data_IF_475213886678
#
_entry.id   IF_475213886678
#
_cell.length_a   1.000
_cell.length_b   1.000
_cell.length_c   1.000
_cell.angle_alpha   90.00
_cell.angle_beta   90.00
_cell.angle_gamma   90.00
#
_symmetry.space_group_name_H-M   'P 1'
#
loop_
_entity.id
_entity.type
_entity.pdbx_description
1 polymer ?
#
# COMPACT_ATOMS: atom_id res chain seq x y z
N UNK A 1 2.34 0.32 -54.57
CA UNK A 1 3.06 -0.22 -53.29
C UNK A 1 2.90 1.11 -52.06
N UNK A 2 3.12 1.94 -52.66
CA UNK A 2 3.37 3.12 -51.27
C UNK A 2 2.05 3.69 -50.51
N UNK A 3 0.72 3.36 -51.39
CA UNK A 3 -0.48 3.45 -50.65
C UNK A 3 -1.10 2.42 -50.06
N UNK A 4 -0.69 1.80 -49.89
CA UNK A 4 -1.40 0.47 -49.09
C UNK A 4 -0.65 0.39 -47.58
N UNK A 5 0.49 0.73 -47.68
CA UNK A 5 1.27 0.73 -46.25
C UNK A 5 0.92 1.51 -45.45
N UNK A 6 0.20 3.07 -45.92
CA UNK A 6 0.48 4.34 -44.72
C UNK A 6 -1.16 3.83 -44.17
N UNK A 7 -2.14 2.97 -45.33
CA UNK A 7 -3.60 2.91 -44.68
C UNK A 7 -3.39 1.59 -43.77
N UNK A 8 -2.53 1.15 -43.53
CA UNK A 8 -2.30 -0.01 -43.05
C UNK A 8 -1.73 0.45 -41.70
N UNK A 9 -0.32 1.57 -41.73
CA UNK A 9 -0.42 1.79 -40.34
C UNK A 9 -1.40 2.64 -39.66
N UNK A 10 -2.27 3.31 -40.36
CA UNK A 10 -3.21 4.37 -40.01
C UNK A 10 -4.02 3.48 -39.06
N UNK A 11 -4.48 2.44 -39.57
CA UNK A 11 -5.28 1.55 -38.91
C UNK A 11 -4.61 0.98 -37.94
N UNK A 12 -3.65 0.50 -37.40
CA UNK A 12 -3.29 -0.05 -36.72
C UNK A 12 -3.30 1.11 -35.37
N UNK A 13 -3.02 2.14 -35.82
CA UNK A 13 -2.60 3.20 -34.96
C UNK A 13 -4.25 3.60 -34.35
N UNK A 14 -5.18 3.50 -34.89
CA UNK A 14 -6.39 3.72 -34.88
C UNK A 14 -6.57 2.13 -33.67
N UNK A 15 -6.41 1.32 -34.54
CA UNK A 15 -6.60 0.44 -32.91
C UNK A 15 -6.21 -0.05 -32.03
N UNK A 16 -4.78 0.89 -31.91
CA UNK A 16 -4.10 0.98 -30.47
C UNK A 16 -4.62 2.24 -29.39
N UNK A 17 -5.01 2.72 -30.23
CA UNK A 17 -5.85 4.06 -29.61
C UNK A 17 -7.28 3.66 -29.30
N UNK A 18 -7.87 3.05 -29.69
CA UNK A 18 -9.24 2.75 -29.28
C UNK A 18 -8.98 1.40 -28.04
N UNK A 19 -8.13 0.63 -28.02
CA UNK A 19 -7.59 -0.22 -27.12
C UNK A 19 -7.12 0.46 -25.62
N UNK A 20 -6.58 1.22 -26.05
CA UNK A 20 -6.22 2.27 -24.44
C UNK A 20 -7.40 3.16 -24.72
N UNK A 21 -8.34 3.47 -25.39
CA UNK A 21 -9.20 4.60 -24.58
C UNK A 21 -10.24 3.38 -24.16
N UNK A 22 -10.54 1.90 -24.48
CA UNK A 22 -11.57 1.16 -24.08
C UNK A 22 -10.90 0.93 -22.24
N UNK A 23 -9.78 0.79 -22.29
CA UNK A 23 -8.97 0.18 -21.02
C UNK A 23 -9.21 1.33 -19.69
N UNK A 24 -9.13 2.29 -20.48
CA UNK A 24 -9.80 3.46 -19.36
C UNK A 24 -10.91 4.16 -19.40
N UNK A 25 -11.92 3.45 -20.19
CA UNK A 25 -13.17 3.68 -19.86
C UNK A 25 -13.31 2.77 -18.94
N UNK A 26 -12.96 1.41 -19.54
CA UNK A 26 -13.28 -0.05 -18.37
C UNK A 26 -13.35 0.40 -17.09
N UNK A 27 -11.43 0.90 -16.84
CA UNK A 27 -11.25 1.44 -15.40
C UNK A 27 -12.84 2.49 -14.90
N UNK A 28 -13.25 3.60 -15.65
CA UNK A 28 -13.37 4.41 -15.06
C UNK A 28 -14.95 3.66 -14.84
N UNK A 29 -15.70 3.17 -15.62
CA UNK A 29 -16.68 2.74 -15.29
C UNK A 29 -17.06 1.41 -14.24
N UNK A 30 -15.71 0.83 -14.47
CA UNK A 30 -15.36 0.15 -12.77
C UNK A 30 -15.40 0.51 -11.52
N UNK A 31 -14.71 1.86 -11.54
CA UNK A 31 -14.63 2.36 -10.18
C UNK A 31 -15.68 3.12 -10.32
N UNK A 32 -16.63 3.24 -11.04
CA UNK A 32 -17.81 4.21 -10.67
C UNK A 32 -18.60 2.87 -10.13
N UNK A 33 -18.94 2.20 -11.10
CA UNK A 33 -19.58 0.73 -10.80
C UNK A 33 -19.40 0.33 -8.96
N UNK A 34 -18.30 0.21 -8.92
CA UNK A 34 -17.43 -0.37 -7.16
C UNK A 34 -18.43 0.81 -6.32
N UNK A 35 -18.15 1.94 -6.64
CA UNK A 35 -18.92 3.31 -5.70
C UNK A 35 -19.84 2.77 -5.31
N UNK A 36 -20.73 2.18 -6.52
CA UNK A 36 -22.41 2.40 -6.50
C UNK A 36 -22.46 1.16 -5.27
N UNK A 37 -21.71 0.26 -5.95
CA UNK A 37 -21.88 -1.32 -5.20
C UNK A 37 -22.08 -1.26 -3.48
N UNK A 38 -20.85 -0.28 -2.97
CA UNK A 38 -20.21 0.05 -1.85
C UNK A 38 -21.33 0.93 -1.07
N UNK A 39 -22.05 2.13 -1.91
CA UNK A 39 -23.06 2.70 -1.67
C UNK A 39 -24.32 2.05 -1.47
N UNK A 40 -24.60 1.00 -1.97
CA UNK A 40 -25.72 0.10 -1.90
C UNK A 40 -26.19 -0.51 -0.96
N UNK A 41 -24.64 -1.32 -0.51
CA UNK A 41 -24.60 -2.08 0.67
C UNK A 41 -24.55 -1.10 1.84
N UNK A 42 -23.65 -0.14 1.77
CA UNK A 42 -23.85 0.59 2.96
C UNK A 42 -25.14 1.22 3.29
N UNK A 43 -25.88 1.40 2.49
CA UNK A 43 -27.55 1.31 2.96
C UNK A 43 -28.26 0.49 3.26
N UNK A 44 -28.12 -0.90 3.39
CA UNK A 44 -28.81 -2.18 3.41
C UNK A 44 -28.06 -2.47 5.21
N UNK A 45 -27.09 -2.29 5.69
CA UNK A 45 -26.62 -2.39 6.84
C UNK A 45 -27.21 -1.58 8.15
N UNK A 46 -27.72 -1.76 8.94
CA UNK A 46 -29.05 -0.96 9.77
C UNK A 46 -27.55 0.25 10.09
N UNK A 47 -28.64 1.45 10.11
CA UNK A 47 -27.89 3.14 10.01
C UNK A 47 -26.93 3.17 11.24
N UNK A 48 -27.28 2.93 12.64
CA UNK A 48 -26.71 2.47 13.84
C UNK A 48 -25.59 1.97 14.11
N UNK A 49 -25.08 0.77 13.86
CA UNK A 49 -23.99 0.53 13.99
C UNK A 49 -22.88 1.02 12.77
N UNK A 50 -23.63 1.32 11.84
CA UNK A 50 -22.59 2.17 11.01
C UNK A 50 -22.44 3.70 11.20
N UNK A 51 -22.96 4.33 12.64
CA UNK A 51 -22.83 5.57 12.91
C UNK A 51 -21.72 5.46 14.23
N UNK A 52 -21.55 4.38 14.84
CA UNK A 52 -20.61 4.12 16.01
C UNK A 52 -19.37 3.50 15.49
N UNK A 53 -19.50 2.69 14.44
CA UNK A 53 -18.03 2.96 13.44
C UNK A 53 -17.43 3.78 12.50
N UNK A 54 -17.82 4.68 12.61
CA UNK A 54 -17.28 6.05 11.97
C UNK A 54 -17.13 6.99 12.84
N UNK A 55 -17.72 6.85 14.13
CA UNK A 55 -17.16 8.03 15.07
C UNK A 55 -15.81 7.61 15.81
N UNK A 56 -15.28 6.46 15.57
CA UNK A 56 -13.87 6.37 15.79
C UNK A 56 -13.08 6.29 14.80
N UNK A 57 -13.07 6.71 13.75
CA UNK A 57 -12.09 6.31 12.80
C UNK A 57 -11.08 7.04 12.70
N UNK A 58 -9.81 6.97 12.76
CA UNK A 58 -8.70 7.79 12.94
C UNK A 58 -7.39 7.91 11.82
N UNK A 59 -7.20 8.82 12.00
CA UNK A 59 -5.87 8.77 10.72
C UNK A 59 -4.36 8.71 11.76
N UNK A 60 -3.29 7.78 11.04
CA UNK A 60 -2.66 8.02 11.86
C UNK A 60 -1.05 9.19 11.13
N UNK A 61 -0.62 9.98 12.51
CA UNK A 61 -0.03 11.01 12.60
C UNK A 61 0.86 10.67 13.68
N UNK A 62 2.16 11.48 13.33
CA UNK A 62 3.47 11.40 14.33
C UNK A 62 3.97 12.44 15.24
N UNK A 63 3.70 12.62 16.00
CA UNK A 63 4.41 13.93 17.09
C UNK A 63 6.04 13.60 17.22
N UNK A 64 7.20 14.51 16.84
CA UNK A 64 8.44 14.12 16.36
C UNK A 64 8.66 15.15 17.97
N UNK A 65 9.59 14.31 18.51
CA UNK A 65 10.49 15.34 19.96
C UNK A 65 11.58 15.61 19.70
N UNK A 66 12.73 14.99 20.05
CA UNK A 66 14.15 14.81 20.20
C UNK A 66 14.56 14.17 19.25
N UNK A 67 15.54 15.00 18.61
CA UNK A 67 15.95 14.50 16.69
C UNK A 67 16.83 12.85 17.62
N UNK A 68 16.67 11.82 16.48
CA UNK A 68 16.98 10.66 17.20
C UNK A 68 15.96 10.00 17.89
N UNK A 69 15.23 10.35 18.70
CA UNK A 69 14.15 9.44 19.56
C UNK A 69 13.05 9.14 18.74
N UNK A 70 12.36 8.09 19.36
CA UNK A 70 11.36 7.63 18.73
C UNK A 70 9.90 8.12 18.33
N UNK A 71 9.14 8.60 17.69
CA UNK A 71 7.85 9.56 17.51
C UNK A 71 7.39 8.88 18.41
N UNK A 72 6.23 9.98 18.89
CA UNK A 72 4.61 9.23 19.31
C UNK A 72 3.95 9.53 18.15
N UNK A 73 2.71 8.00 18.21
CA UNK A 73 1.71 7.89 17.01
C UNK A 73 0.97 8.52 17.37
N UNK A 74 -0.46 8.56 16.67
CA UNK A 74 -2.02 8.72 17.39
C UNK A 74 -2.50 7.97 18.45
N UNK A 75 -2.27 6.80 17.93
CA UNK A 75 -2.47 5.47 19.15
C UNK A 75 -0.82 5.48 20.02
N UNK A 76 -0.80 5.14 21.18
CA UNK A 76 0.19 4.71 22.04
C UNK A 76 0.67 3.05 21.26
N UNK A 77 1.86 2.78 21.97
CA UNK A 77 2.43 1.38 20.83
C UNK A 77 1.90 0.38 21.92
N UNK A 78 2.05 0.66 23.54
CA UNK A 78 1.38 -0.01 24.38
C UNK A 78 -0.47 -0.42 23.41
N UNK A 79 -1.20 0.28 23.27
CA UNK A 79 -2.29 0.33 22.92
C UNK A 79 -2.73 -0.46 21.38
N UNK A 80 -1.51 -0.07 20.99
CA UNK A 80 -1.53 -0.26 19.84
C UNK A 80 -1.24 -2.43 19.44
N UNK A 81 -0.35 -2.49 20.21
CA UNK A 81 0.37 -4.21 20.70
C UNK A 81 -0.74 -4.84 21.47
N UNK A 82 -2.14 -4.75 21.70
CA UNK A 82 -3.49 -5.08 22.12
C UNK A 82 -4.44 -5.51 20.96
N UNK A 83 -4.16 -4.77 19.66
CA UNK A 83 -4.73 -5.43 18.60
C UNK A 83 -3.30 -5.98 17.44
N UNK A 84 -2.51 -6.09 17.98
CA UNK A 84 -1.23 -6.87 17.03
C UNK A 84 -0.58 -5.62 15.86
N UNK A 85 -0.79 -4.43 16.64
CA UNK A 85 -0.32 -3.57 15.54
C UNK A 85 0.76 -2.78 16.38
N UNK A 86 1.91 -2.51 15.21
CA UNK A 86 3.53 -2.02 15.22
C UNK A 86 3.42 -0.43 14.52
N UNK A 87 4.46 0.30 15.40
CA UNK A 87 4.65 1.58 13.94
C UNK A 87 6.29 1.74 14.25
N UNK A 88 6.92 1.20 15.69
CA UNK A 88 8.52 1.36 15.67
C UNK A 88 8.68 -0.18 16.01
N UNK A 89 10.05 -0.04 16.13
CA UNK A 89 10.66 -1.56 16.63
C UNK A 89 10.93 -1.07 17.78
N UNK A 90 11.88 -2.37 18.58
CA UNK A 90 13.26 -2.22 19.69
C UNK A 90 13.86 -0.74 19.63
N UNK A 91 13.80 -0.04 20.57
CA UNK A 91 14.70 1.26 20.97
C UNK A 91 16.01 1.43 21.12
N UNK A 92 16.08 0.35 21.40
CA UNK A 92 17.60 -0.33 22.20
C UNK A 92 18.45 -0.82 20.66
N UNK A 93 17.61 -1.28 19.83
CA UNK A 93 18.50 -1.68 18.54
C UNK A 93 18.50 -0.90 17.41
N UNK A 94 19.79 -0.84 17.11
CA UNK A 94 20.03 0.35 15.82
C UNK A 94 20.18 -0.33 14.57
N UNK A 95 18.27 -0.62 14.13
CA UNK A 95 17.77 -1.31 12.99
C UNK A 95 16.75 -0.53 12.50
N UNK A 96 16.65 -0.44 11.12
CA UNK A 96 15.71 0.06 10.92
C UNK A 96 14.84 -0.38 9.91
N UNK A 97 13.81 -0.73 9.36
CA UNK A 97 12.52 -1.69 8.77
C UNK A 97 12.36 -0.26 7.40
N UNK A 98 12.83 -0.70 6.10
CA UNK A 98 12.40 -0.46 5.09
C UNK A 98 10.86 -0.88 4.35
N UNK A 99 10.11 -0.09 4.09
CA UNK A 99 8.95 -0.69 4.15
C UNK A 99 8.63 0.53 2.81
N UNK A 100 7.88 -0.15 1.43
CA UNK A 100 6.54 0.45 0.25
C UNK A 100 5.80 -0.10 0.49
N UNK A 101 5.08 1.13 0.27
CA UNK A 101 3.20 1.12 -0.18
C UNK A 101 3.44 0.50 -1.95
N UNK A 102 2.91 -0.22 -2.17
CA UNK A 102 2.75 -0.38 -3.45
C UNK A 102 1.30 -0.78 -4.15
N UNK A 103 1.29 0.49 -4.66
CA UNK A 103 -0.58 0.99 -5.59
C UNK A 103 -0.29 0.16 -7.24
N UNK A 104 0.54 0.87 -7.37
CA UNK A 104 0.80 0.68 -8.96
C UNK A 104 2.01 0.92 -9.89
N UNK A 105 2.26 0.23 -10.78
CA UNK A 105 3.58 0.43 -10.91
C UNK A 105 3.88 1.64 -12.28
N UNK A 106 4.68 2.55 -12.23
CA UNK A 106 5.28 3.19 -13.04
C UNK A 106 6.70 3.38 -13.29
N UNK A 107 7.65 1.66 -13.45
CA UNK A 107 8.67 1.64 -13.99
C UNK A 107 10.26 2.06 -12.97
N UNK A 108 9.81 2.39 -11.27
CA UNK A 108 10.52 2.75 -10.40
C UNK A 108 11.27 1.56 -9.62
N UNK A 109 10.28 0.65 -9.68
CA UNK A 109 10.33 -0.68 -8.87
C UNK A 109 11.77 -1.76 -9.01
N UNK A 110 11.66 -1.88 -10.08
CA UNK A 110 12.66 -2.50 -10.42
C UNK A 110 14.69 -1.55 -10.38
N UNK A 111 14.44 -0.39 -10.28
CA UNK A 111 15.47 0.35 -9.65
C UNK A 111 15.52 0.54 -8.31
N UNK A 112 14.86 0.41 -7.56
CA UNK A 112 14.45 0.08 -5.64
C UNK A 112 15.16 -1.49 -5.81
N UNK A 113 14.11 -2.47 -6.08
CA UNK A 113 14.94 -3.67 -5.95
C UNK A 113 16.74 -3.63 -6.15
N UNK A 114 17.13 -3.29 -7.23
CA UNK A 114 18.55 -2.90 -7.83
C UNK A 114 19.28 -2.45 -6.82
N UNK A 115 18.95 -1.36 -5.51
CA UNK A 115 19.86 -0.89 -4.74
C UNK A 115 19.53 -1.76 -3.69
N UNK A 116 18.18 -2.22 -3.44
CA UNK A 116 18.33 -2.65 -1.90
C UNK A 116 18.92 -4.18 -2.21
N UNK A 117 19.15 -5.09 -3.53
CA UNK A 117 20.02 -6.14 -3.86
C UNK A 117 21.55 -5.73 -3.59
N UNK A 118 21.91 -4.54 -4.27
CA UNK A 118 23.32 -4.05 -3.91
C UNK A 118 23.76 -4.06 -2.36
N UNK A 119 22.62 -3.85 -2.03
CA UNK A 119 23.22 -2.86 -0.48
C UNK A 119 22.86 -3.78 0.15
N UNK A 120 22.66 -5.53 -0.21
CA UNK A 120 21.62 -6.39 0.75
C UNK A 120 20.87 -5.83 1.65
N UNK A 121 20.00 -5.39 1.45
CA UNK A 121 19.29 -4.38 2.68
C UNK A 121 17.58 -5.12 2.20
N UNK A 122 17.18 -5.99 2.99
CA UNK A 122 16.05 -6.81 2.76
C UNK A 122 14.39 -5.55 3.32
N UNK A 123 13.81 -5.92 2.43
CA UNK A 123 12.15 -4.60 2.88
C UNK A 123 11.22 -5.26 2.53
N UNK A 124 10.15 -4.46 3.39
CA UNK A 124 8.62 -4.98 3.31
C UNK A 124 7.58 -4.57 2.29
N UNK A 125 7.09 -4.82 1.14
CA UNK A 125 6.67 -4.34 0.39
C UNK A 125 4.80 -4.19 0.29
N UNK A 126 4.08 -4.20 0.81
CA UNK A 126 2.91 -3.65 1.43
C UNK A 126 2.39 -3.86 -0.32
N UNK A 127 1.58 -4.24 -1.38
CA UNK A 127 1.10 -4.56 -2.46
C UNK A 127 -0.57 -4.22 -2.26
N UNK A 128 -0.90 -4.15 -3.32
CA UNK A 128 -2.60 -4.25 -3.85
C UNK A 128 -3.05 -5.14 -4.93
N UNK A 129 -4.57 -4.86 -4.84
CA UNK A 129 -4.66 -6.00 -5.94
C UNK A 129 -4.11 -5.42 -7.59
N UNK A 130 -4.45 -4.40 -7.71
CA UNK A 130 -3.83 -3.68 -9.14
C UNK A 130 -2.39 -3.67 -9.22
N UNK A 131 -1.68 -3.81 -8.00
CA UNK A 131 -0.34 -3.96 -8.06
C UNK A 131 0.08 -5.31 -8.96
N UNK A 132 -0.11 -6.35 -8.04
CA UNK A 132 -0.32 -7.82 -8.55
C UNK A 132 -0.87 -7.87 -9.90
N UNK A 133 -2.09 -7.34 -9.99
CA UNK A 133 -2.40 -7.85 -11.38
C UNK A 133 -1.74 -7.04 -12.71
N UNK A 134 -1.46 -5.64 -12.55
CA UNK A 134 -0.49 -4.54 -13.35
C UNK A 134 1.06 -5.07 -13.53
N UNK A 135 1.92 -5.86 -12.67
CA UNK A 135 3.12 -5.95 -12.16
C UNK A 135 3.46 -7.52 -11.77
N UNK A 136 2.96 -8.55 -12.14
CA UNK A 136 3.21 -9.58 -11.17
C UNK A 136 4.72 -10.15 -11.10
N UNK A 137 5.46 -9.56 -12.59
CA UNK A 137 6.67 -9.89 -12.62
C UNK A 137 7.40 -9.02 -11.30
N UNK A 138 7.44 -7.97 -11.08
CA UNK A 138 7.60 -7.06 -10.28
C UNK A 138 7.68 -8.13 -8.43
N UNK A 139 6.18 -8.31 -8.15
CA UNK A 139 6.03 -8.90 -6.60
C UNK A 139 7.06 -10.62 -7.11
N UNK A 140 7.10 -10.99 -8.42
CA UNK A 140 7.88 -12.45 -8.08
C UNK A 140 9.31 -12.01 -7.62
N UNK A 141 9.99 -11.06 -8.25
CA UNK A 141 11.24 -10.44 -7.89
C UNK A 141 11.07 -10.16 -6.76
N UNK A 142 10.47 -9.31 -5.81
CA UNK A 142 10.81 -9.43 -4.32
C UNK A 142 10.98 -10.40 -3.58
N UNK A 143 10.30 -11.31 -4.15
CA UNK A 143 9.89 -12.85 -3.29
C UNK A 143 11.44 -13.13 -3.52
N UNK A 144 12.08 -13.29 -5.09
CA UNK A 144 13.12 -14.25 -4.96
C UNK A 144 14.04 -13.66 -4.69
N UNK A 145 14.23 -11.73 -4.48
CA UNK A 145 15.47 -10.83 -4.19
C UNK A 145 15.42 -11.20 -2.36
N UNK A 146 14.41 -11.78 -1.81
CA UNK A 146 14.42 -12.06 -0.18
C UNK A 146 13.54 -10.88 0.37
N UNK A 147 12.77 -10.16 -0.39
CA UNK A 147 12.19 -9.54 0.48
C UNK A 147 10.67 -9.96 0.80
N UNK A 148 9.96 -8.81 2.02
CA UNK A 148 9.15 -9.26 2.49
C UNK A 148 7.29 -8.95 1.70
N UNK A 149 6.59 -9.58 1.56
CA UNK A 149 5.80 -8.59 1.02
C UNK A 149 4.06 -9.01 1.82
N UNK A 150 3.53 -7.93 1.95
CA UNK A 150 2.64 -7.49 3.05
C UNK A 150 1.05 -7.26 2.09
N UNK A 151 0.13 -7.31 2.99
CA UNK A 151 -1.10 -6.92 2.37
C UNK A 151 -1.47 -5.75 2.25
N UNK A 152 -1.48 -4.90 1.16
CA UNK A 152 -2.06 -3.78 1.38
C UNK A 152 -3.70 -3.06 0.61
N UNK A 153 -4.46 -4.42 0.88
CA UNK A 153 -6.03 -4.65 0.73
C UNK A 153 -6.04 -4.41 -1.08
N UNK A 154 -6.92 -5.58 -1.35
CA UNK A 154 -7.55 -5.56 -2.75
C UNK A 154 -7.52 -4.11 -3.39
N UNK A 155 -8.92 -3.45 -3.00
CA UNK A 155 -8.73 -2.51 -3.73
C UNK A 155 -8.46 -0.68 -3.46
N UNK A 156 -7.66 -0.64 -2.06
CA UNK A 156 -6.81 0.47 -1.41
C UNK A 156 -7.78 1.49 -0.96
N UNK A 157 -8.60 0.84 -0.47
CA UNK A 157 -10.36 1.47 0.22
C UNK A 157 -9.54 1.81 1.51
N UNK A 158 -10.32 2.98 1.79
CA UNK A 158 -10.45 3.72 3.33
C UNK A 158 -11.27 2.04 4.18
N UNK A 159 -10.30 1.65 4.94
CA UNK A 159 -10.80 0.75 5.42
C UNK A 159 -11.94 0.44 6.90
N UNK A 160 -11.18 1.67 7.45
CA UNK A 160 -12.01 2.64 8.72
C UNK A 160 -13.61 2.70 8.66
N UNK A 161 -14.06 2.53 7.53
CA UNK A 161 -15.43 2.81 6.63
C UNK A 161 -15.71 1.88 6.86
N UNK A 162 -15.21 0.61 6.87
CA UNK A 162 -15.34 -0.82 6.49
C UNK A 162 -16.26 -2.06 7.93
N UNK A 163 -17.19 -1.65 8.36
CA UNK A 163 -17.97 -2.19 9.66
C UNK A 163 -18.08 -3.86 9.53
N UNK A 164 -18.35 -4.05 8.29
CA UNK A 164 -18.94 -5.74 8.47
C UNK A 164 -17.45 -7.06 7.64
N UNK A 165 -17.20 -7.31 8.84
CA UNK A 165 -16.30 -8.39 8.77
C UNK A 165 -16.04 -8.74 7.96
N UNK A 166 -17.10 -9.56 7.24
CA UNK A 166 -16.66 -10.28 5.70
C UNK A 166 -16.65 -9.48 4.34
N UNK A 167 -16.97 -8.34 4.48
CA UNK A 167 -16.09 -6.94 3.20
C UNK A 167 -14.64 -7.28 3.69
N UNK A 168 -14.56 -6.76 5.12
CA UNK A 168 -12.88 -6.14 5.75
C UNK A 168 -12.62 -8.16 5.25
N UNK A 169 -12.94 -9.40 5.31
CA UNK A 169 -12.10 -10.10 4.86
C UNK A 169 -11.98 -10.57 3.37
N UNK A 170 -12.77 -9.95 2.79
CA UNK A 170 -12.60 -10.65 1.35
C UNK A 170 -11.67 -9.51 0.75
N UNK A 171 -11.64 -7.80 0.78
CA UNK A 171 -10.21 -7.20 0.25
C UNK A 171 -9.21 -8.27 0.74
N UNK A 172 -8.92 -8.72 2.38
CA UNK A 172 -7.63 -9.24 2.82
C UNK A 172 -7.23 -10.49 2.00
N UNK A 173 -8.14 -11.24 1.32
CA UNK A 173 -8.48 -12.56 1.12
C UNK A 173 -7.94 -12.65 -0.25
N UNK A 174 -8.84 -11.59 -0.91
CA UNK A 174 -8.52 -11.52 -2.29
C UNK A 174 -6.69 -11.26 -3.13
N UNK A 175 -6.43 -10.20 -1.99
CA UNK A 175 -5.02 -10.12 -2.36
C UNK A 175 -4.31 -11.22 -1.91
N UNK A 176 -4.51 -12.35 -0.78
CA UNK A 176 -3.46 -12.91 -0.33
C UNK A 176 -3.98 -14.25 -1.46
N UNK A 177 -5.38 -14.41 -2.06
CA UNK A 177 -5.20 -15.44 -3.01
C UNK A 177 -4.59 -15.09 -4.57
N UNK A 178 -4.59 -13.84 -4.87
CA UNK A 178 -4.08 -13.56 -5.84
C UNK A 178 -2.15 -13.26 -5.46
N UNK A 179 -1.83 -13.49 -4.87
CA UNK A 179 -0.37 -13.34 -4.58
C UNK A 179 0.29 -14.66 -4.65
N UNK A 180 -0.77 -16.07 -3.85
CA UNK A 180 -0.40 -16.96 -3.85
C UNK A 180 -0.57 -17.97 -5.39
N UNK A 181 -1.32 -17.22 -6.19
CA UNK A 181 -1.61 -17.58 -7.27
C UNK A 181 -0.57 -17.36 -8.18
N UNK A 182 0.21 -15.62 -8.25
CA UNK A 182 1.81 -15.39 -8.70
C UNK A 182 2.82 -15.55 -8.34
N UNK A 183 3.00 -15.81 -7.71
CA UNK A 183 4.43 -16.35 -7.04
C UNK A 183 4.28 -17.61 -6.45
N UNK A 184 3.35 -18.20 -6.44
CA UNK A 184 3.06 -20.32 -5.53
C UNK A 184 3.69 -20.17 -3.88
N UNK A 185 3.65 -19.13 -3.50
CA UNK A 185 3.95 -18.92 -2.10
C UNK A 185 3.14 -18.37 -1.22
N UNK A 186 2.93 -18.96 0.23
CA UNK A 186 2.32 -17.46 0.66
C UNK A 186 2.74 -16.46 1.21
N UNK A 187 1.80 -15.70 1.32
CA UNK A 187 1.99 -14.15 1.65
C UNK A 187 2.13 -13.92 3.06
N UNK A 188 3.12 -13.19 3.38
CA UNK A 188 3.00 -13.12 5.26
C UNK A 188 2.09 -12.43 5.33
N UNK A 189 1.69 -12.38 6.56
CA UNK A 189 0.42 -11.97 7.74
C UNK A 189 0.93 -10.64 8.01
N UNK A 190 1.29 -9.59 7.50
CA UNK A 190 1.18 -8.14 7.39
C UNK A 190 0.44 -7.67 6.74
N UNK A 191 0.07 -6.59 7.62
CA UNK A 191 -1.14 -5.69 6.93
C UNK A 191 -0.77 -4.53 7.41
N UNK A 192 -0.79 -2.95 6.38
CA UNK A 192 -1.01 -2.06 6.41
C UNK A 192 -1.95 -0.96 6.01
N UNK A 193 -3.00 -0.68 6.44
CA UNK A 193 -3.95 0.26 6.52
C UNK A 193 -4.26 1.11 5.79
N UNK A 194 -4.78 0.91 4.24
CA UNK A 194 -4.66 2.32 2.98
C UNK A 194 -4.79 3.68 3.97
N UNK A 195 -4.01 4.51 3.34
CA UNK A 195 -3.83 5.79 3.79
C UNK A 195 -3.45 6.04 5.27
N UNK A 196 -3.40 5.28 5.92
CA UNK A 196 -3.18 5.08 7.94
C UNK A 196 -4.02 5.27 8.26
N UNK A 197 -5.70 5.29 7.40
CA UNK A 197 -6.60 5.19 7.81
C UNK A 197 -7.36 3.75 9.00
N UNK A 198 -7.41 4.22 9.99
CA UNK A 198 -8.02 2.94 11.15
C UNK A 198 -9.04 3.02 12.07
N UNK A 199 -9.71 1.99 12.10
CA UNK A 199 -10.52 2.12 13.72
C UNK A 199 -9.72 0.82 14.25
N UNK A 200 -10.45 1.31 15.93
CA UNK A 200 -10.16 -0.47 16.41
C UNK A 200 -10.96 -1.56 16.41
N UNK A 201 -11.96 -1.51 15.48
CA UNK A 201 -12.85 -2.38 15.05
C UNK A 201 -12.37 -3.09 14.15
N UNK A 202 -11.28 -2.25 13.12
CA UNK A 202 -10.94 -2.49 12.07
C UNK A 202 -9.33 -3.68 12.26
N UNK A 203 -8.44 -2.97 13.41
CA UNK A 203 -7.41 -3.44 14.06
C UNK A 203 -7.61 -4.95 14.46
N UNK A 204 -8.89 -4.89 15.11
CA UNK A 204 -9.29 -6.12 15.52
C UNK A 204 -9.69 -7.19 14.64
N UNK A 205 -10.38 -6.92 13.45
CA UNK A 205 -10.72 -7.58 12.51
C UNK A 205 -9.28 -8.42 11.43
N UNK A 206 -8.14 -7.39 11.74
CA UNK A 206 -6.83 -7.69 11.12
C UNK A 206 -6.67 -9.05 11.78
N UNK A 207 -6.22 -8.41 13.29
CA UNK A 207 -5.77 -9.17 14.32
C UNK A 207 -6.56 -11.04 14.21
N UNK A 208 -7.84 -10.92 14.48
CA UNK A 208 -8.64 -11.77 13.89
C UNK A 208 -8.21 -13.20 12.97
N UNK A 209 -8.19 -12.47 11.49
CA UNK A 209 -7.69 -12.96 10.67
C UNK A 209 -5.81 -13.10 10.46
N UNK A 210 -6.00 -13.13 12.16
CA UNK A 210 -3.92 -13.68 11.75
C UNK A 210 -3.37 -12.56 11.37
N UNK A 211 -3.53 -11.36 11.20
CA UNK A 211 -2.40 -10.07 10.75
C UNK A 211 -1.63 -9.40 11.99
N UNK A 212 -0.60 -9.36 11.42
CA UNK A 212 0.05 -8.15 12.33
C UNK A 212 0.18 -6.91 11.41
N UNK A 213 -0.73 -6.08 12.11
CA UNK A 213 -0.67 -4.74 11.44
C UNK A 213 0.48 -3.67 11.55
N UNK A 214 0.87 -2.78 10.42
CA UNK A 214 2.04 -1.97 10.16
C UNK A 214 1.95 -0.62 9.90
N UNK A 215 1.87 0.18 10.92
CA UNK A 215 2.31 1.33 10.67
C UNK A 215 3.20 2.26 10.47
N UNK A 216 3.99 3.41 10.32
CA UNK A 216 4.99 3.94 10.17
C UNK A 216 5.69 4.97 11.24
N UNK A 217 6.76 5.10 11.42
CA UNK A 217 7.37 6.08 12.49
C UNK A 217 8.46 6.91 11.65
N UNK A 218 8.40 6.72 10.39
CA UNK A 218 9.49 7.97 9.77
C UNK A 218 8.57 8.04 8.39
N UNK A 219 8.31 8.87 7.69
CA UNK A 219 7.93 9.45 6.12
C UNK A 219 8.26 10.47 5.85
N UNK A 220 8.11 10.57 4.27
CA UNK A 220 7.94 11.98 3.77
C UNK A 220 7.08 12.11 2.54
N UNK A 221 6.83 13.09 2.08
CA UNK A 221 5.78 13.24 1.05
C UNK A 221 6.61 12.78 -0.54
N UNK A 222 6.42 11.45 -0.78
CA UNK A 222 6.85 10.94 -1.66
C UNK A 222 5.81 10.53 -2.84
N UNK A 223 4.51 10.21 -2.45
CA UNK A 223 3.57 9.86 -3.34
C UNK A 223 3.08 10.82 -4.49
N UNK A 224 3.27 12.12 -4.26
CA UNK A 224 3.02 13.00 -5.31
C UNK A 224 4.20 13.05 -6.60
N UNK A 225 3.10 12.80 -7.56
CA UNK A 225 4.34 12.46 -8.51
C UNK A 225 4.73 13.12 -9.37
N UNK A 226 3.71 14.56 -9.27
CA UNK A 226 3.86 15.98 -10.26
C UNK A 226 5.06 16.71 -9.07
N UNK A 227 4.74 16.76 -8.00
CA UNK A 227 5.68 17.17 -7.33
C UNK A 227 6.71 16.61 -6.03
N UNK A 228 7.75 15.52 -6.91
CA UNK A 228 8.87 14.92 -5.76
C UNK A 228 10.01 16.21 -5.59
N UNK A 229 10.14 15.93 -4.26
CA UNK A 229 11.32 16.36 -3.68
C UNK A 229 12.73 15.93 -4.16
N UNK A 230 13.55 16.65 -4.30
CA UNK A 230 15.06 16.20 -4.40
C UNK A 230 15.35 14.99 -3.68
N UNK A 231 16.37 14.37 -4.48
CA UNK A 231 17.43 13.59 -2.94
C UNK A 231 17.86 13.86 -2.44
N UNK A 232 18.28 15.03 -2.75
CA UNK A 232 18.89 15.93 -1.00
C UNK A 232 17.52 16.61 -0.01
N UNK A 233 16.69 16.78 -0.48
CA UNK A 233 15.90 16.89 0.56
C UNK A 233 15.12 15.58 1.30
N UNK A 234 14.91 14.70 0.33
CA UNK A 234 14.84 13.55 0.50
C UNK A 234 15.00 12.87 1.67
N UNK A 235 16.62 12.38 1.47
CA UNK A 235 17.59 12.20 2.52
C UNK A 235 17.76 13.21 3.85
N UNK A 236 17.61 14.22 3.75
CA UNK A 236 18.12 15.45 4.55
C UNK A 236 16.79 15.13 5.83
N UNK A 237 15.28 15.16 5.07
CA UNK A 237 13.91 14.34 5.78
C UNK A 237 13.97 13.25 6.59
N UNK A 238 14.44 12.32 6.01
CA UNK A 238 15.00 11.26 6.44
C UNK A 238 15.79 10.64 7.74
N UNK A 239 17.26 11.27 7.60
CA UNK A 239 18.53 11.27 8.09
C UNK A 239 18.34 12.09 9.67
N UNK A 240 17.16 13.14 9.18
CA UNK A 240 17.19 14.35 9.99
C UNK A 240 16.31 13.87 11.51
N UNK A 241 15.76 12.22 10.65
CA UNK A 241 14.11 11.78 11.89
C UNK A 241 14.84 10.56 11.85
N UNK A 242 15.75 9.98 11.88
CA UNK A 242 15.95 8.65 12.24
C UNK A 242 16.23 8.08 13.19
N UNK A 243 15.97 7.29 13.56
CA UNK A 243 15.92 6.89 15.16
C UNK A 243 15.80 5.25 15.21
N UNK A 244 16.40 4.58 16.26
CA UNK A 244 16.40 3.31 16.42
C UNK A 244 15.23 2.50 16.63
N UNK A 245 14.44 1.37 15.56
CA UNK A 245 13.15 1.11 15.39
C UNK A 245 12.60 1.38 14.06
N UNK A 246 13.29 2.80 13.51
CA UNK A 246 11.92 3.39 12.73
C UNK A 246 11.66 2.65 11.62
N UNK A 247 10.25 2.29 11.43
CA UNK A 247 9.88 2.11 10.21
C UNK A 247 9.45 3.10 9.27
N UNK A 248 10.17 2.76 8.31
CA UNK A 248 10.53 3.81 7.41
C UNK A 248 9.04 3.48 6.10
N UNK A 249 8.34 4.32 5.98
CA UNK A 249 7.38 4.76 4.84
C UNK A 249 7.69 5.49 3.59
N UNK A 250 7.66 4.36 2.30
CA UNK A 250 8.36 4.67 1.33
C UNK A 250 6.84 4.28 0.00
N UNK A 251 7.33 5.31 -1.36
CA UNK A 251 6.03 4.82 -2.22
C UNK A 251 6.84 4.20 -3.19
N UNK A 252 6.44 2.97 -4.10
CA UNK A 252 7.28 2.58 -5.16
C UNK A 252 7.33 3.58 -6.48
N UNK A 253 5.99 4.26 -6.62
CA UNK A 253 5.67 5.11 -7.96
C UNK A 253 6.67 6.55 -7.41
N UNK A 254 7.39 6.77 -6.23
CA UNK A 254 8.64 7.37 -6.17
C UNK A 254 10.08 7.46 -6.99
N UNK A 255 10.34 8.45 -7.51
CA UNK A 255 11.88 8.45 -8.62
C UNK A 255 12.88 8.67 -8.21
N UNK A 256 12.24 9.42 -6.73
CA UNK A 256 13.52 10.28 -5.55
C UNK A 256 13.61 8.86 -4.72
N UNK A 257 12.64 7.71 -4.84
CA UNK A 257 13.21 6.40 -3.54
C UNK A 257 14.10 5.70 -4.55
#
# INVERSE_FOLDING_TARGET
MKKHYKNGLMLGVLLLAMFFLGRSIGAIVYGLRMQREIKTQATAGTALENTEALLFAENWGLGFGVEGTQPTGTASAEKLKEYNAYYVGDAEEKKIYLTFDCGYENGNSSAILDALKKHNAPATFFVVGHFLESAPEMVKRMVEDGHTVGNHTYHHYDMSKISDPAVFRKEMDDVRTLFQETTGTEMAMYYRPPQGKYSETNLQMAKDLGYSTFFWSLAYVDWNVDAQPSHEEAFSKLTGRIHPGAVVLLHNPSKTN
#
